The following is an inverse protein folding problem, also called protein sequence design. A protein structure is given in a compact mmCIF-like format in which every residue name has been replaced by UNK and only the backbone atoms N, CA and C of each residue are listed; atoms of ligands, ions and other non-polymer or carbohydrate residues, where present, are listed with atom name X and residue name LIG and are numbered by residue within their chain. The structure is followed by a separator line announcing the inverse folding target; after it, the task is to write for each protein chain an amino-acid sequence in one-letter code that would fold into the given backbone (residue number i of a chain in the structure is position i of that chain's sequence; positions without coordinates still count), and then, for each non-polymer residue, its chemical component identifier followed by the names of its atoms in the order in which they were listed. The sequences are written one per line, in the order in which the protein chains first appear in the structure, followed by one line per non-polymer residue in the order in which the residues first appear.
data_IF_123185628519
#
_entry.id   IF_123185628519
#
_cell.length_a   1.000
_cell.length_b   1.000
_cell.length_c   1.000
_cell.angle_alpha   90.00
_cell.angle_beta   90.00
_cell.angle_gamma   90.00
#
_symmetry.space_group_name_H-M   'P 1'
#
loop_
_entity.id
_entity.type
_entity.pdbx_description
1 polymer ?
#
# COMPACT_ATOMS: atom_id res chain seq x y z
N UNK A 1 -4.93 25.56 4.41
CA UNK A 1 -4.07 25.29 3.31
C UNK A 1 -2.98 24.90 3.83
N UNK A 2 -2.08 24.71 3.24
CA UNK A 2 -0.30 25.01 4.04
C UNK A 2 -0.11 25.94 4.72
N UNK A 3 -0.18 26.83 3.56
CA UNK A 3 0.31 28.52 3.70
C UNK A 3 -0.49 29.14 4.97
N UNK A 4 -1.83 29.22 5.12
CA UNK A 4 -2.41 29.85 6.26
C UNK A 4 -2.14 28.88 7.12
N UNK A 5 -1.64 27.53 7.54
CA UNK A 5 -1.21 27.24 9.10
C UNK A 5 0.15 27.52 9.10
N UNK A 6 1.01 28.28 7.78
CA UNK A 6 2.63 28.55 7.80
C UNK A 6 2.23 30.00 8.33
N UNK A 7 1.70 30.24 8.22
CA UNK A 7 1.08 32.01 8.71
C UNK A 7 0.86 32.27 9.75
N UNK A 8 0.51 31.38 10.16
CA UNK A 8 -0.06 31.42 11.94
C UNK A 8 1.08 31.09 12.78
N UNK A 9 1.83 29.70 12.24
CA UNK A 9 2.81 29.27 12.97
C UNK A 9 3.81 30.57 13.18
N UNK A 10 4.06 31.74 11.87
CA UNK A 10 4.61 32.95 12.32
C UNK A 10 4.41 33.66 13.37
N UNK A 11 2.88 33.73 13.41
CA UNK A 11 2.33 34.75 14.18
C UNK A 11 1.93 34.33 15.72
N UNK A 12 1.99 32.70 16.44
CA UNK A 12 1.74 32.64 17.22
C UNK A 12 3.08 32.34 18.32
N UNK A 13 2.96 32.78 19.15
CA UNK A 13 3.79 32.58 20.49
C UNK A 13 3.80 31.20 21.09
N UNK A 14 2.87 30.66 21.52
CA UNK A 14 2.64 29.54 22.10
C UNK A 14 3.14 28.47 21.28
N UNK A 15 4.18 27.77 22.02
CA UNK A 15 4.35 26.33 21.98
C UNK A 15 4.01 25.14 21.15
N UNK A 16 3.03 25.29 22.20
CA UNK A 16 1.35 24.09 21.94
C UNK A 16 0.97 23.99 20.42
N UNK A 17 0.26 25.20 20.55
CA UNK A 17 -0.38 25.47 18.85
C UNK A 17 0.87 25.60 17.99
N UNK A 18 2.32 26.09 18.02
CA UNK A 18 3.16 25.91 17.27
C UNK A 18 3.44 24.40 16.65
N UNK A 19 3.14 23.77 17.98
CA UNK A 19 3.29 22.04 17.23
C UNK A 19 2.51 21.44 16.75
N UNK A 20 1.08 21.95 17.44
CA UNK A 20 -0.06 21.60 16.30
C UNK A 20 -0.01 22.10 15.05
N UNK A 21 0.48 23.13 15.02
CA UNK A 21 0.56 23.44 13.10
C UNK A 21 1.40 22.86 12.37
N UNK A 22 2.59 22.69 13.04
CA UNK A 22 3.68 21.48 12.90
C UNK A 22 2.85 20.03 12.26
N UNK A 23 2.16 19.88 13.19
CA UNK A 23 1.55 17.93 12.68
C UNK A 23 0.83 18.65 11.82
N UNK A 24 0.03 19.45 11.59
CA UNK A 24 -1.08 19.47 10.79
C UNK A 24 -0.14 19.69 9.06
N UNK A 25 0.84 20.58 9.27
CA UNK A 25 1.58 20.95 7.86
C UNK A 25 2.40 19.45 7.66
N UNK A 26 2.89 19.23 7.92
CA UNK A 26 3.51 17.48 8.22
C UNK A 26 2.55 16.98 7.31
N UNK A 27 1.31 16.27 7.77
CA UNK A 27 0.14 15.36 7.38
C UNK A 27 -0.31 16.43 6.09
N UNK A 28 -0.38 17.17 5.67
CA UNK A 28 -1.17 17.80 4.56
C UNK A 28 0.69 17.76 3.01
N UNK A 29 1.90 17.88 3.93
CA UNK A 29 2.47 17.42 2.81
C UNK A 29 2.54 16.48 2.73
N UNK A 30 2.87 15.18 3.62
CA UNK A 30 3.04 13.88 3.29
C UNK A 30 1.95 13.31 2.44
N UNK A 31 0.27 13.83 2.61
CA UNK A 31 -1.11 13.46 1.92
C UNK A 31 -0.50 14.12 0.42
N UNK A 32 0.20 15.57 -0.15
CA UNK A 32 0.49 15.95 -1.37
C UNK A 32 1.90 14.75 -2.05
N UNK A 33 2.57 14.27 -1.38
CA UNK A 33 3.73 13.16 -1.61
C UNK A 33 2.98 12.06 -2.05
N UNK A 34 2.15 11.70 -1.13
CA UNK A 34 1.31 10.48 -1.54
C UNK A 34 0.24 10.80 -2.90
N UNK A 35 -0.02 11.83 -3.13
CA UNK A 35 -0.92 11.79 -4.71
C UNK A 35 0.38 12.24 -5.69
N UNK A 36 1.30 12.88 -5.31
CA UNK A 36 2.42 13.03 -6.90
C UNK A 36 3.31 11.92 -6.54
N UNK A 37 3.25 10.53 -6.17
CA UNK A 37 3.68 9.15 -6.64
C UNK A 37 2.11 8.68 -6.69
N UNK A 38 1.14 8.35 -6.46
CA UNK A 38 0.09 8.14 -7.50
C UNK A 38 -0.61 8.54 -8.63
N UNK A 39 -0.32 9.95 -8.91
CA UNK A 39 0.20 10.27 -10.07
C UNK A 39 1.27 9.98 -10.83
N UNK A 40 2.06 9.73 -10.22
CA UNK A 40 3.15 8.93 -11.19
C UNK A 40 2.91 7.60 -11.63
N UNK A 41 2.69 7.36 -10.80
CA UNK A 41 1.85 5.70 -11.08
C UNK A 41 1.22 5.37 -11.97
N UNK A 42 0.41 6.26 -11.85
CA UNK A 42 -1.00 6.25 -13.24
C UNK A 42 -0.10 6.61 -14.60
N UNK A 43 0.74 7.25 -14.23
CA UNK A 43 1.11 7.55 -15.66
C UNK A 43 2.11 6.00 -16.38
N UNK A 44 2.58 5.88 -15.25
CA UNK A 44 3.10 4.43 -15.98
C UNK A 44 2.33 3.34 -16.12
N UNK A 45 1.10 3.23 -15.64
CA UNK A 45 0.23 2.81 -15.67
C UNK A 45 -0.53 2.58 -17.24
N UNK A 46 -0.47 3.93 -17.45
CA UNK A 46 -1.28 4.42 -18.66
C UNK A 46 -0.65 4.62 -19.65
N UNK A 47 0.40 4.94 -19.67
CA UNK A 47 1.86 4.06 -21.02
C UNK A 47 1.91 3.01 -21.34
N UNK A 48 0.97 2.80 -22.35
CA UNK A 48 0.65 1.45 -23.12
C UNK A 48 2.18 0.80 -23.44
N UNK A 49 3.70 1.81 -23.69
CA UNK A 49 4.97 1.99 -24.36
C UNK A 49 5.53 1.60 -23.69
N UNK A 50 5.40 1.87 -22.04
CA UNK A 50 6.57 1.63 -20.79
C UNK A 50 6.93 0.07 -20.88
N UNK A 51 7.66 -0.50 -21.54
CA UNK A 51 7.92 -1.99 -21.41
C UNK A 51 8.79 -2.08 -20.49
N UNK A 52 8.14 -2.76 -19.74
CA UNK A 52 8.31 -3.25 -18.11
C UNK A 52 9.37 -3.83 -18.33
N UNK A 53 10.49 -3.61 -17.80
CA UNK A 53 11.51 -4.56 -17.64
C UNK A 53 11.72 -5.76 -16.73
N UNK A 54 11.27 -7.12 -16.95
CA UNK A 54 10.98 -8.28 -15.16
C UNK A 54 12.33 -8.45 -15.13
N UNK A 55 12.86 -8.85 -14.27
CA UNK A 55 13.89 -9.83 -14.08
C UNK A 55 13.72 -10.69 -12.95
N UNK A 56 14.36 -11.61 -12.50
CA UNK A 56 14.39 -12.80 -11.54
C UNK A 56 14.48 -11.53 -10.00
N UNK A 57 13.45 -11.47 -9.14
CA UNK A 57 13.33 -10.93 -7.75
C UNK A 57 13.06 -11.73 -6.39
N UNK A 58 13.37 -11.14 -5.30
CA UNK A 58 13.20 -11.45 -4.26
C UNK A 58 12.33 -10.88 -3.52
N UNK A 59 11.03 -11.54 -3.88
CA UNK A 59 9.80 -11.01 -3.21
C UNK A 59 9.88 -10.90 -1.93
N UNK A 60 10.28 -11.76 -0.61
CA UNK A 60 10.33 -12.27 0.43
C UNK A 60 11.00 -10.95 1.30
N UNK A 61 12.18 -10.59 0.40
CA UNK A 61 12.95 -9.46 1.06
C UNK A 61 12.32 -8.22 0.67
N UNK A 62 11.88 -7.97 -0.06
CA UNK A 62 10.83 -6.63 -0.71
C UNK A 62 10.12 -6.42 0.53
N UNK A 63 9.32 -7.52 0.70
CA UNK A 63 8.32 -7.42 1.59
C UNK A 63 8.60 -7.04 3.09
N UNK A 64 10.06 -7.80 3.18
CA UNK A 64 11.04 -7.65 4.43
C UNK A 64 10.96 -6.17 5.08
N UNK A 65 12.05 -5.72 3.67
CA UNK A 65 12.69 -4.46 3.73
C UNK A 65 10.79 -2.98 4.19
N UNK A 66 10.08 -3.53 2.98
CA UNK A 66 8.98 -2.31 3.21
C UNK A 66 8.43 -2.56 4.38
N UNK A 67 8.44 -3.64 5.41
CA UNK A 67 7.75 -4.06 6.59
C UNK A 67 8.90 -3.03 7.75
N UNK A 68 9.86 -3.37 7.38
CA UNK A 68 11.22 -2.74 8.38
C UNK A 68 11.27 -0.91 8.11
N UNK A 69 10.69 -0.53 6.75
CA UNK A 69 10.31 0.87 6.53
C UNK A 69 9.77 1.65 7.19
N UNK A 70 8.36 0.73 7.10
CA UNK A 70 7.22 0.88 7.77
C UNK A 70 6.88 0.76 9.33
N UNK A 71 8.01 0.39 9.96
CA UNK A 71 7.49 0.05 11.50
C UNK A 71 7.36 1.01 12.74
N UNK A 72 7.91 1.89 12.21
CA UNK A 72 7.15 3.39 13.11
C UNK A 72 5.66 3.51 13.01
N UNK A 73 5.24 3.44 11.64
CA UNK A 73 3.58 3.97 11.60
C UNK A 73 2.90 2.20 12.06
N UNK A 74 3.54 1.52 12.18
CA UNK A 74 2.81 0.31 12.85
C UNK A 74 2.25 0.93 14.87
N UNK A 75 2.82 1.75 15.11
CA UNK A 75 2.23 2.36 16.39
C UNK A 75 2.06 1.73 17.38
N UNK A 76 1.60 1.42 17.90
CA UNK A 76 0.80 0.31 19.04
C UNK A 76 0.24 -1.11 18.61
N UNK A 77 0.24 -1.04 17.15
CA UNK A 77 0.01 -2.29 16.58
C UNK A 77 1.29 -3.21 16.62
N UNK A 78 1.18 -4.30 16.71
CA UNK A 78 2.05 -5.49 16.39
C UNK A 78 1.77 -6.20 15.47
N UNK A 79 2.46 -5.96 14.27
CA UNK A 79 1.52 -6.71 13.46
C UNK A 79 1.81 -8.14 13.31
N UNK A 80 1.27 -9.58 13.47
CA UNK A 80 1.82 -10.80 12.78
C UNK A 80 2.28 -10.81 11.41
N UNK A 81 3.54 -11.43 11.42
CA UNK A 81 4.53 -11.28 10.38
C UNK A 81 4.70 -12.53 10.14
N UNK A 82 4.80 -13.32 9.22
CA UNK A 82 4.91 -14.74 8.48
C UNK A 82 5.81 -14.92 7.45
N UNK A 83 7.17 -14.73 7.04
CA UNK A 83 7.59 -14.58 6.05
C UNK A 83 9.00 -15.91 6.32
N UNK A 84 9.58 -16.25 4.72
CA UNK A 84 9.94 -17.28 4.46
C UNK A 84 11.66 -17.24 5.20
N UNK A 85 11.90 -18.50 5.23
CA UNK A 85 13.43 -18.09 5.69
C UNK A 85 14.45 -18.36 4.26
N UNK A 86 13.65 -18.50 2.90
CA UNK A 86 14.88 -18.97 2.05
C UNK A 86 13.82 -17.66 0.50
N UNK A 87 14.67 -17.06 0.33
CA UNK A 87 14.30 -16.40 -1.04
C UNK A 87 13.50 -16.77 -1.58
N UNK A 88 12.04 -16.28 -2.13
CA UNK A 88 11.47 -16.28 -2.76
C UNK A 88 11.07 -15.76 -4.50
N UNK A 89 11.93 -16.47 -4.84
CA UNK A 89 12.20 -15.90 -6.22
C UNK A 89 10.92 -15.91 -7.50
N UNK A 90 10.34 -14.39 -7.89
CA UNK A 90 9.29 -14.59 -8.84
C UNK A 90 10.02 -13.38 -9.93
N UNK A 91 9.35 -13.70 -11.42
CA UNK A 91 9.87 -12.56 -12.41
C UNK A 91 9.06 -11.23 -12.25
N UNK A 92 9.54 -10.61 -12.09
CA UNK A 92 9.04 -9.10 -12.31
C UNK A 92 10.21 -7.81 -11.97
N UNK A 93 9.45 -6.77 -11.86
CA UNK A 93 10.19 -5.55 -11.88
C UNK A 93 10.28 -5.38 -9.99
N UNK A 94 11.70 -4.81 -9.54
CA UNK A 94 11.56 -4.49 -8.34
C UNK A 94 10.95 -3.45 -7.78
N UNK A 95 11.31 -2.15 -8.38
CA UNK A 95 10.10 -1.18 -8.34
C UNK A 95 8.96 -1.07 -7.85
N UNK A 96 7.74 -1.69 -9.23
CA UNK A 96 6.60 -2.26 -9.80
C UNK A 96 6.74 -3.08 -7.88
N UNK A 97 6.94 -4.25 -7.29
CA UNK A 97 7.06 -4.93 -6.47
C UNK A 97 6.95 -4.45 -5.48
N UNK A 98 7.65 -3.34 -5.10
CA UNK A 98 8.03 -2.76 -3.54
C UNK A 98 6.94 -1.81 -4.04
N UNK A 99 6.46 -1.12 -4.52
CA UNK A 99 5.07 0.03 -5.00
C UNK A 99 3.95 -0.88 -4.78
N UNK A 100 3.54 -1.95 -5.33
CA UNK A 100 2.59 -2.94 -4.88
C UNK A 100 2.24 -3.07 -3.30
N UNK A 101 3.67 -3.97 -2.89
CA UNK A 101 3.84 -4.39 -1.44
C UNK A 101 3.13 -2.68 -0.65
N UNK A 102 4.02 -1.96 -0.68
CA UNK A 102 3.59 -0.46 -0.18
C UNK A 102 2.30 0.03 -0.02
N UNK A 103 1.94 0.09 -1.25
CA UNK A 103 0.42 0.33 -1.45
C UNK A 103 -0.71 -0.45 -0.37
N UNK A 104 -0.28 -1.84 -0.39
CA UNK A 104 -1.45 -2.65 0.60
C UNK A 104 -1.03 -2.84 1.80
N UNK A 105 0.60 -2.14 2.74
CA UNK A 105 0.88 -2.28 4.02
C UNK A 105 -0.01 -1.12 4.41
N UNK A 106 0.33 0.33 3.79
CA UNK A 106 -0.16 1.53 3.69
C UNK A 106 -1.88 1.46 3.86
N UNK A 107 -2.35 0.91 3.00
CA UNK A 107 -3.86 0.28 3.03
C UNK A 107 -4.44 -0.28 4.37
N UNK A 108 -3.41 -1.78 4.90
CA UNK A 108 -3.65 -1.60 6.03
C UNK A 108 -3.43 -0.46 7.26
N UNK A 109 -2.63 -0.54 7.34
CA UNK A 109 -2.02 0.93 8.31
C UNK A 109 -3.28 2.18 8.44
N UNK A 110 -4.02 2.28 7.39
CA UNK A 110 -4.46 3.47 7.30
C UNK A 110 -6.21 3.11 7.82
N UNK A 111 -6.91 1.68 7.61
CA UNK A 111 -7.53 1.17 7.79
C UNK A 111 -8.01 -0.03 8.82
N UNK A 112 -6.66 -0.43 9.72
CA UNK A 112 -6.49 -1.31 10.70
C UNK A 112 -7.37 -0.76 11.66
N UNK A 113 -8.17 -1.29 12.73
CA UNK A 113 -8.29 -0.70 13.81
C UNK A 113 -7.69 -0.97 15.28
N UNK A 114 -6.81 -2.12 14.88
CA UNK A 114 -5.85 -2.77 16.24
C UNK A 114 -4.92 -3.88 15.59
N UNK A 115 -5.65 -4.72 14.55
CA UNK A 115 -4.88 -5.98 13.93
C UNK A 115 -4.23 -5.69 12.48
N UNK A 116 -3.17 -6.24 12.27
CA UNK A 116 -2.56 -6.38 10.98
C UNK A 116 -2.03 -8.12 10.95
N UNK A 117 -2.41 -8.97 9.73
CA UNK A 117 -1.04 -9.75 9.66
C UNK A 117 -0.55 -9.65 8.14
N UNK A 118 0.77 -10.12 8.57
CA UNK A 118 1.45 -10.15 6.75
C UNK A 118 1.91 -11.18 6.79
N UNK A 119 1.67 -12.31 5.63
CA UNK A 119 2.37 -13.28 5.33
C UNK A 119 2.57 -13.10 3.82
N UNK A 120 4.16 -13.80 3.72
CA UNK A 120 4.41 -14.16 1.78
C UNK A 120 4.51 -15.90 1.77
N UNK A 121 4.31 -16.57 0.63
CA UNK A 121 4.54 -18.10 0.66
C UNK A 121 5.76 -18.62 -0.38
N UNK A 122 6.10 -19.48 -0.52
CA UNK A 122 6.94 -19.74 -1.23
C UNK A 122 6.27 -20.13 -3.14
N UNK A 123 5.01 -20.19 -2.98
CA UNK A 123 3.88 -20.01 -4.27
C UNK A 123 4.05 -18.28 -4.69
N UNK A 124 5.36 -17.66 -4.21
CA UNK A 124 5.05 -16.31 -4.59
C UNK A 124 3.44 -15.19 -4.24
N UNK A 125 2.82 -16.00 -3.06
CA UNK A 125 1.64 -15.55 -2.64
C UNK A 125 2.09 -14.55 -1.30
N UNK A 126 1.50 -13.29 -1.64
CA UNK A 126 1.54 -12.28 -0.18
C UNK A 126 -0.37 -12.58 0.15
N UNK A 127 -0.05 -12.23 1.23
CA UNK A 127 -1.60 -11.89 1.73
C UNK A 127 -0.68 -11.13 3.42
N UNK A 128 -2.17 -9.60 2.88
CA UNK A 128 -2.02 -9.17 3.81
C UNK A 128 -4.34 -9.04 4.51
N UNK A 129 -3.93 -9.12 6.09
CA UNK A 129 -5.27 -8.67 6.40
C UNK A 129 -5.23 -7.90 7.65
N UNK A 130 -6.11 -6.88 7.63
CA UNK A 130 -6.55 -6.78 8.94
C UNK A 130 -7.93 -6.22 8.96
N UNK A 131 -7.93 -5.71 10.64
CA UNK A 131 -9.37 -5.62 11.48
C UNK A 131 -9.82 -4.12 10.94
N UNK A 132 -11.28 -3.79 10.47
CA UNK A 132 -12.04 -3.40 9.93
C UNK A 132 -13.32 -3.15 9.69
N UNK A 133 -14.16 -2.19 10.94
CA UNK A 133 -15.44 -2.20 10.64
C UNK A 133 -16.30 -1.59 9.41
N UNK A 134 -15.51 -0.87 8.64
CA UNK A 134 -15.83 0.17 7.96
C UNK A 134 -16.88 -0.42 6.24
N UNK A 135 -16.80 -1.85 6.40
CA UNK A 135 -17.19 -3.12 5.09
C UNK A 135 -18.72 -3.74 5.03
N UNK A 136 -18.71 -3.40 5.99
CA UNK A 136 -20.00 -4.05 6.12
C UNK A 136 -20.87 -3.53 4.96
N UNK A 137 -21.94 -4.63 4.66
CA UNK A 137 -22.52 -4.36 3.24
C UNK A 137 -22.10 -3.92 1.98
N UNK A 138 -20.44 -3.94 1.60
CA UNK A 138 -19.67 -3.49 1.07
C UNK A 138 -19.07 -5.33 -0.15
N UNK A 139 -19.40 -4.75 -1.16
CA UNK A 139 -18.77 -5.81 -2.68
C UNK A 139 -17.36 -5.58 -2.28
N UNK A 140 -16.43 -6.22 -1.90
CA UNK A 140 -15.20 -5.92 -1.60
C UNK A 140 -14.43 -5.84 -2.88
N UNK A 141 -14.79 -6.36 -3.99
CA UNK A 141 -14.01 -6.58 -5.25
C UNK A 141 -14.15 -4.84 -5.44
N UNK A 142 -14.87 -3.99 -5.57
CA UNK A 142 -15.26 -2.69 -5.59
C UNK A 142 -13.77 -1.41 -4.89
N UNK A 143 -13.42 -2.06 -3.97
CA UNK A 143 -12.28 -1.53 -3.51
C UNK A 143 -11.11 -1.58 -4.33
N UNK A 144 -11.03 -2.10 -5.18
CA UNK A 144 -9.67 -2.65 -6.77
C UNK A 144 -10.39 -1.15 -8.02
N UNK A 145 -11.66 -0.40 -7.87
CA UNK A 145 -11.75 0.56 -8.72
C UNK A 145 -11.47 1.63 -8.31
N UNK A 146 -11.26 2.27 -9.42
CA UNK A 146 -10.82 4.32 -9.53
C UNK A 146 -11.16 4.76 -9.07
N UNK A 147 -11.19 5.78 -7.55
CA UNK A 147 -11.14 6.58 -7.24
C UNK A 147 -12.32 5.76 -6.07
N UNK A 148 -13.14 4.23 -5.95
CA UNK A 148 -13.92 4.16 -4.99
C UNK A 148 -12.97 4.34 -3.34
N UNK A 149 -13.56 4.85 -2.70
CA UNK A 149 -13.31 4.89 -1.13
C UNK A 149 -14.98 4.64 -0.37
N UNK A 150 -14.84 3.72 0.66
CA UNK A 150 -15.43 3.70 1.60
C UNK A 150 -15.96 4.83 2.36
N UNK A 151 -14.94 5.41 2.89
CA UNK A 151 -14.76 6.98 3.39
C UNK A 151 -15.44 8.26 2.75
N UNK A 152 -17.03 8.40 2.78
CA UNK A 152 -17.34 9.35 1.83
C UNK A 152 -16.93 10.87 2.22
N UNK A 153 -16.42 10.30 3.41
CA UNK A 153 -15.81 11.93 4.14
C UNK A 153 -14.91 12.44 3.85
N UNK A 154 -13.71 11.50 3.32
CA UNK A 154 -12.34 11.87 3.28
C UNK A 154 -11.49 12.70 4.16
N UNK A 155 -11.98 12.06 5.37
CA UNK A 155 -11.33 12.62 6.76
C UNK A 155 -10.06 12.01 6.90
N UNK A 156 -9.79 11.10 5.93
CA UNK A 156 -8.30 9.74 6.40
C UNK A 156 -7.44 10.18 5.12
N UNK A 157 -7.77 11.25 4.13
CA UNK A 157 -6.94 11.97 3.33
C UNK A 157 -7.10 10.54 1.84
N UNK A 158 -7.40 9.55 1.98
CA UNK A 158 -7.71 8.92 0.53
C UNK A 158 -7.90 9.13 -0.80
N UNK A 159 -6.93 9.02 -1.34
CA UNK A 159 -7.56 9.33 -3.07
C UNK A 159 -8.50 7.88 -3.81
N UNK A 160 -8.32 7.05 -3.00
CA UNK A 160 -9.57 6.13 -3.26
C UNK A 160 -8.69 4.90 -4.70
N UNK A 161 -7.02 5.76 -5.30
CA UNK A 161 -6.19 5.00 -6.29
C UNK A 161 -5.12 3.62 -5.89
N UNK A 162 -4.91 4.09 -4.19
CA UNK A 162 -3.80 2.65 -4.21
C UNK A 162 -4.36 1.54 -4.34
N UNK A 163 -5.51 0.91 -3.93
CA UNK A 163 -5.67 -0.61 -4.62
C UNK A 163 -6.03 -0.85 -5.88
N UNK A 164 -6.53 0.45 -6.93
CA UNK A 164 -6.48 0.39 -8.27
C UNK A 164 -5.15 0.34 -8.78
N UNK A 165 -3.85 0.89 -7.94
CA UNK A 165 -2.72 1.15 -8.60
C UNK A 165 -2.37 -0.26 -8.31
N UNK A 166 -2.38 -1.32 -7.18
CA UNK A 166 -2.18 -2.41 -7.03
C UNK A 166 -2.18 -3.69 -8.36
N UNK A 167 -3.74 -3.42 -8.40
CA UNK A 167 -4.34 -4.12 -9.92
C UNK A 167 -3.74 -4.07 -10.77
N UNK A 168 -3.66 -2.83 -11.49
CA UNK A 168 -2.97 -2.40 -12.83
C UNK A 168 -1.50 -2.44 -12.65
N UNK A 169 -0.43 -2.53 -11.33
CA UNK A 169 0.89 -2.52 -11.40
C UNK A 169 1.01 -4.30 -11.37
N UNK A 170 -0.09 -5.10 -11.23
CA UNK A 170 0.15 -6.41 -10.98
C UNK A 170 0.23 -7.37 -12.13
N UNK A 171 -1.38 -6.20 -13.24
CA UNK A 171 -0.92 -6.77 -14.47
C UNK A 171 0.03 -6.72 -15.40
N UNK A 172 0.85 -5.48 -15.53
CA UNK A 172 2.44 -5.14 -15.73
C UNK A 172 3.65 -6.38 -15.38
N UNK A 173 3.16 -6.66 -14.53
CA UNK A 173 4.38 -8.11 -14.27
C UNK A 173 3.81 -9.38 -14.14
N UNK A 174 2.67 -10.10 -14.65
CA UNK A 174 1.71 -10.83 -14.86
C UNK A 174 1.03 -11.70 -13.71
N UNK A 175 1.34 -10.70 -13.25
CA UNK A 175 0.73 -11.01 -11.40
C UNK A 175 -0.82 -11.14 -11.03
N UNK A 176 -1.47 -11.68 -10.00
CA UNK A 176 -3.12 -11.29 -10.16
C UNK A 176 -3.26 -11.12 -8.37
N UNK A 177 -4.54 -10.85 -8.73
CA UNK A 177 -5.50 -10.45 -7.16
C UNK A 177 -5.47 -12.19 -7.22
N UNK A 178 -5.00 -12.66 -5.86
CA UNK A 178 -5.57 -14.22 -5.76
C UNK A 178 -7.30 -14.09 -4.85
N UNK A 179 -7.11 -13.72 -4.50
CA UNK A 179 -8.73 -13.54 -3.23
C UNK A 179 -8.59 -12.08 -1.96
N UNK A 180 -9.82 -11.41 -2.44
CA UNK A 180 -10.60 -11.03 -1.53
C UNK A 180 -11.58 -11.37 -0.61
N UNK A 181 -11.86 -11.03 0.42
CA UNK A 181 -12.67 -11.83 1.28
C UNK A 181 -12.90 -10.48 2.76
N UNK A 182 -13.82 -10.29 3.09
CA UNK A 182 -14.27 -9.85 4.39
C UNK A 182 -15.23 -10.72 5.47
N UNK A 183 -14.45 -10.94 6.66
CA UNK A 183 -15.29 -11.73 7.30
C UNK A 183 -14.87 -11.31 8.70
N UNK A 184 -15.90 -11.18 9.59
CA UNK A 184 -15.72 -11.42 11.02
C UNK A 184 -15.04 -9.82 11.39
N UNK A 185 -15.00 -8.58 11.02
CA UNK A 185 -14.36 -7.67 10.55
C UNK A 185 -13.22 -7.70 10.05
N UNK A 186 -12.60 -8.60 9.61
CA UNK A 186 -11.42 -9.04 9.21
C UNK A 186 -11.33 -8.72 7.41
N UNK A 187 -10.68 -7.92 6.96
CA UNK A 187 -10.17 -7.54 5.74
C UNK A 187 -9.35 -8.53 5.06
N UNK A 188 -8.83 -9.22 4.44
CA UNK A 188 -8.02 -10.19 3.97
C UNK A 188 -7.76 -9.84 2.19
N UNK A 189 -6.92 -9.23 2.02
CA UNK A 189 -6.35 -9.01 0.46
C UNK A 189 -5.25 -10.07 0.36
N UNK A 190 -4.93 -11.36 -1.26
CA UNK A 190 -4.04 -11.96 -1.25
C UNK A 190 -3.88 -11.62 -3.19
N UNK A 191 -2.48 -11.50 -3.22
CA UNK A 191 -2.17 -11.51 -4.78
C UNK A 191 -1.13 -12.34 -4.82
N UNK A 192 -0.87 -13.04 -6.07
CA UNK A 192 0.24 -13.91 -6.16
C UNK A 192 1.11 -13.62 -7.45
N UNK A 193 2.00 -13.17 -6.97
CA UNK A 193 3.41 -12.94 -8.48
C UNK A 193 3.57 -13.75 -9.05
N UNK A 194 3.99 -13.64 -10.03
CA UNK A 194 4.39 -15.28 -11.06
C UNK A 194 6.04 -15.69 -10.70
N UNK A 195 6.32 -17.09 -10.75
CA UNK A 195 7.28 -17.73 -9.78
C UNK A 195 8.15 -17.24 -10.94
N UNK A 196 9.56 -16.91 -10.66
CA UNK A 196 10.82 -17.54 -11.82
C UNK A 196 10.93 -18.84 -11.84
N UNK A 197 11.04 -18.93 -12.87
CA UNK A 197 11.40 -20.23 -13.56
C UNK A 197 12.65 -20.35 -14.78
N UNK A 198 13.47 -20.86 -14.12
CA UNK A 198 14.93 -20.88 -15.07
C UNK A 198 14.21 -21.72 -16.12
N UNK A 199 13.53 -22.12 -16.69
CA UNK A 199 12.67 -23.13 -17.77
C UNK A 199 11.92 -22.21 -18.79
N UNK A 200 11.95 -21.39 -18.71
CA UNK A 200 11.59 -20.07 -19.80
C UNK A 200 12.20 -19.08 -20.51
N UNK A 201 13.60 -19.41 -19.85
CA UNK A 201 14.55 -18.53 -21.31
C UNK A 201 15.58 -19.23 -22.09
N UNK A 202 14.89 -20.69 -22.82
CA UNK A 202 15.60 -21.43 -23.35
C UNK A 202 14.38 -21.24 -24.78
#
# INVERSE_FOLDING_TARGET
SIQGYLTLLQECEDKQEQGQCIKIIKAKTDYLTDLVQEFYDLSVIENEQVDVECERVDINRIVTDCLIEKYYEFGEIQPTIQTENTPVWIYGNNLICKRIIENLIVNALRYSDNYIEVSINQKGVFTIKNSTKSLDDIDVNLLFNKFYTVDKSRTKGSSGLGLYIVKELLKKIDGKIENVSYEKNILSISICFPLYNDKKLL
#
